data_IF_018311881275
#
_entry.id   IF_018311881275
#
_cell.length_a   1.000
_cell.length_b   1.000
_cell.length_c   1.000
_cell.angle_alpha   90.00
_cell.angle_beta   90.00
_cell.angle_gamma   90.00
#
_symmetry.space_group_name_H-M   'P 1'
#
loop_
_entity.id
_entity.type
_entity.pdbx_description
1 polymer ?
#
# COMPACT_ATOMS: atom_id res chain seq x y z
N UNK A 1 8.24 10.80 8.59
CA UNK A 1 8.10 9.01 8.87
C UNK A 1 8.05 8.42 7.24
N UNK A 2 8.78 7.05 7.28
CA UNK A 2 8.68 6.80 5.86
C UNK A 2 7.41 5.46 6.03
N UNK A 3 6.47 5.59 5.19
CA UNK A 3 6.03 3.84 4.56
C UNK A 3 6.95 3.04 3.92
N UNK A 4 6.86 2.01 3.94
CA UNK A 4 6.98 0.94 2.47
C UNK A 4 6.31 0.20 2.24
N UNK A 5 5.80 -0.14 0.88
CA UNK A 5 4.84 -1.41 0.36
C UNK A 5 6.10 -2.52 -0.25
N UNK A 6 6.04 -3.21 -0.05
CA UNK A 6 7.06 -4.37 -0.63
C UNK A 6 6.49 -5.57 -1.13
N UNK A 7 6.43 -6.56 -2.57
CA UNK A 7 5.32 -7.56 -2.55
C UNK A 7 6.71 -8.65 -2.94
N UNK A 8 6.16 -9.52 -2.49
CA UNK A 8 6.75 -10.98 -2.10
C UNK A 8 5.56 -11.66 -3.39
N UNK A 9 6.11 -12.35 -4.63
CA UNK A 9 5.55 -13.05 -5.74
C UNK A 9 5.38 -14.16 -5.21
N UNK A 10 6.17 -15.07 -4.47
CA UNK A 10 6.26 -16.34 -4.32
C UNK A 10 5.26 -16.53 -3.03
N UNK A 11 4.69 -15.97 -2.40
CA UNK A 11 3.96 -16.02 -1.16
C UNK A 11 2.66 -15.38 -1.88
N UNK A 12 2.42 -14.29 -2.77
CA UNK A 12 1.03 -13.51 -3.60
C UNK A 12 0.62 -12.80 -2.34
N UNK A 13 1.57 -11.98 -1.31
CA UNK A 13 1.34 -11.54 -0.51
C UNK A 13 2.22 -9.51 -0.50
N UNK A 14 1.68 -8.43 -0.27
CA UNK A 14 2.61 -7.35 0.31
C UNK A 14 2.76 -6.79 1.65
N UNK A 15 3.75 -6.62 2.25
CA UNK A 15 4.07 -6.05 2.99
C UNK A 15 3.92 -4.50 3.27
N UNK A 16 3.13 -3.82 4.52
CA UNK A 16 3.03 -2.81 4.44
C UNK A 16 3.83 -1.89 6.13
N UNK A 17 5.01 -1.27 5.80
CA UNK A 17 5.80 -1.21 7.00
C UNK A 17 6.28 0.68 7.42
N UNK A 18 5.74 0.51 8.38
CA UNK A 18 5.26 1.96 8.96
C UNK A 18 6.39 2.25 10.79
N UNK A 19 7.03 2.76 10.36
CA UNK A 19 8.26 2.52 11.68
C UNK A 19 8.19 1.18 11.75
N UNK A 20 7.26 1.28 13.90
CA UNK A 20 7.84 0.07 14.30
C UNK A 20 6.50 -1.45 13.89
N UNK A 21 5.60 -0.64 13.00
CA UNK A 21 4.10 -0.94 12.53
C UNK A 21 4.64 -1.64 11.58
N UNK A 22 4.02 -3.21 11.07
CA UNK A 22 4.00 -4.15 10.14
C UNK A 22 3.09 -4.86 9.99
N UNK A 23 2.45 -5.14 8.57
CA UNK A 23 1.20 -5.88 8.58
C UNK A 23 2.02 -6.31 7.07
N UNK A 24 1.05 -7.67 6.59
CA UNK A 24 1.24 -8.61 5.77
C UNK A 24 0.27 -9.46 5.53
N UNK A 25 -0.24 -8.82 3.96
CA UNK A 25 -1.71 -9.00 3.85
C UNK A 25 -1.14 -9.64 1.99
N UNK A 26 -2.62 -10.20 1.69
CA UNK A 26 -2.72 -10.82 0.31
C UNK A 26 -2.71 -9.66 -0.68
N UNK A 27 -2.08 -10.47 -1.75
CA UNK A 27 -1.78 -8.80 -2.80
C UNK A 27 -3.43 -8.42 -3.36
N UNK A 28 -4.06 -9.31 -3.40
CA UNK A 28 -5.73 -9.74 -3.48
C UNK A 28 -6.19 -8.29 -2.92
N UNK A 29 -5.81 -8.11 -1.70
CA UNK A 29 -6.26 -7.22 -0.90
C UNK A 29 -6.08 -5.42 -1.17
N UNK A 30 -4.95 -5.55 -1.78
CA UNK A 30 -4.06 -4.01 -2.00
C UNK A 30 -5.53 -2.87 -2.65
N UNK A 31 -6.52 -2.96 -3.37
CA UNK A 31 -7.47 -2.16 -3.84
C UNK A 31 -8.28 -1.81 -1.98
N UNK A 32 -8.23 -2.90 -1.53
CA UNK A 32 -9.35 -2.52 -0.44
C UNK A 32 -8.13 -1.48 0.65
N UNK A 33 -7.17 -1.95 0.41
CA UNK A 33 -6.25 -1.47 1.74
C UNK A 33 -6.37 0.40 1.17
N UNK A 34 -6.03 0.39 0.04
CA UNK A 34 -6.33 2.02 -0.90
C UNK A 34 -7.09 2.84 -0.36
N UNK A 35 -8.45 1.90 -0.67
CA UNK A 35 -9.68 2.37 0.05
C UNK A 35 -10.24 3.17 1.49
N UNK A 36 -9.20 2.02 2.27
CA UNK A 36 -9.41 2.15 3.74
C UNK A 36 -8.60 3.51 4.26
N UNK A 37 -7.37 3.59 3.62
CA UNK A 37 -6.38 4.78 3.86
C UNK A 37 -6.91 6.00 3.24
N UNK A 38 -7.63 6.11 2.40
CA UNK A 38 -8.08 7.44 2.04
C UNK A 38 -9.38 7.58 2.32
N UNK A 39 -10.05 6.83 3.13
CA UNK A 39 -11.33 7.05 3.94
C UNK A 39 -10.96 7.74 5.08
N UNK A 40 -10.08 7.10 5.98
CA UNK A 40 -8.91 7.52 6.99
C UNK A 40 -8.68 8.98 7.00
N UNK A 41 -8.19 9.64 5.86
CA UNK A 41 -7.85 10.98 5.72
C UNK A 41 -9.01 11.86 5.29
N UNK A 42 -10.21 11.36 5.00
CA UNK A 42 -11.83 12.08 5.07
C UNK A 42 -12.13 12.24 6.35
N UNK A 43 -12.06 11.32 6.94
CA UNK A 43 -12.47 11.14 8.89
C UNK A 43 -11.81 11.80 9.56
N UNK A 44 -10.36 11.79 9.32
CA UNK A 44 -9.35 12.33 10.23
C UNK A 44 -8.89 13.24 9.74
N UNK A 45 -9.26 14.53 9.48
CA UNK A 45 -7.87 15.40 8.75
C UNK A 45 -6.81 15.63 8.88
N UNK A 46 -6.71 15.82 10.39
CA UNK A 46 -5.60 15.84 11.31
C UNK A 46 -4.64 15.28 11.19
N UNK A 47 -5.00 13.79 10.99
CA UNK A 47 -3.86 12.96 10.77
C UNK A 47 -4.01 12.01 8.89
N UNK A 48 -4.44 13.38 8.21
CA UNK A 48 -4.09 13.18 7.16
C UNK A 48 -3.22 12.69 6.03
N UNK A 49 -2.06 13.59 6.32
CA UNK A 49 -0.61 13.27 6.06
C UNK A 49 0.07 12.23 6.83
N UNK A 50 -0.45 11.68 7.59
CA UNK A 50 0.04 10.28 8.22
C UNK A 50 -0.71 9.39 7.34
N UNK A 51 -1.56 9.29 6.92
CA UNK A 51 -1.97 8.43 5.85
C UNK A 51 -2.03 8.38 4.64
N UNK A 52 -1.80 9.95 4.13
CA UNK A 52 -0.90 10.11 2.66
C UNK A 52 0.02 9.70 1.83
N UNK A 53 0.91 9.04 3.30
CA UNK A 53 2.41 8.24 3.29
C UNK A 53 1.87 7.01 2.73
N UNK A 54 1.01 6.18 3.40
CA UNK A 54 0.59 5.15 3.71
C UNK A 54 -0.18 4.72 2.42
N UNK A 55 -0.67 5.29 1.30
CA UNK A 55 -1.41 5.64 0.07
C UNK A 55 -0.50 5.92 -1.00
N UNK A 56 0.27 6.79 -1.02
CA UNK A 56 1.66 6.82 -1.34
C UNK A 56 2.56 5.68 -1.69
N UNK A 57 2.41 4.70 -0.69
CA UNK A 57 3.36 3.53 -0.86
C UNK A 57 2.70 2.78 -1.35
N UNK A 58 1.27 2.33 -1.27
CA UNK A 58 0.23 1.24 -1.83
C UNK A 58 0.32 1.52 -3.26
N UNK A 59 -0.06 3.16 -3.95
CA UNK A 59 -0.30 3.34 -5.11
C UNK A 59 1.46 3.11 -6.18
N UNK A 60 2.29 3.34 -5.44
CA UNK A 60 3.50 2.95 -5.89
C UNK A 60 3.56 1.53 -6.13
N UNK A 61 3.52 0.76 -5.05
CA UNK A 61 3.26 -1.02 -5.03
C UNK A 61 2.54 -1.17 -6.19
N UNK A 62 1.17 -0.95 -6.44
CA UNK A 62 0.31 -1.09 -7.33
C UNK A 62 0.73 -0.65 -8.78
N UNK A 63 1.50 0.62 -9.02
CA UNK A 63 2.10 0.70 -10.38
C UNK A 63 2.98 -0.19 -10.75
N UNK A 64 3.92 -0.41 -9.83
CA UNK A 64 5.38 -1.11 -10.52
C UNK A 64 4.62 -2.84 -10.51
N UNK A 65 3.20 -2.84 -9.91
CA UNK A 65 2.81 -4.41 -10.57
C UNK A 65 2.18 -4.38 -11.26
N UNK A 66 1.48 -3.47 -11.95
CA UNK A 66 0.92 -2.91 -13.47
C UNK A 66 2.05 -2.85 -14.65
N UNK A 67 3.30 -2.37 -14.55
CA UNK A 67 4.34 -2.13 -14.75
C UNK A 67 5.07 -4.09 -15.06
N UNK A 68 4.78 -4.47 -14.16
CA UNK A 68 5.71 -5.41 -14.49
C UNK A 68 4.56 -6.78 -15.09
N UNK A 69 3.05 -6.85 -14.74
CA UNK A 69 2.56 -7.77 -15.72
C UNK A 69 2.28 -6.67 -17.12
N UNK A 70 2.80 -6.08 -17.35
CA UNK A 70 2.75 -5.16 -19.19
C UNK A 70 4.29 -5.73 -19.73
N UNK A 71 4.92 -6.06 -19.03
CA UNK A 71 6.22 -6.35 -19.43
C UNK A 71 6.50 -7.76 -19.58
N UNK A 72 5.85 -8.44 -19.08
CA UNK A 72 5.29 -10.06 -19.14
C UNK A 72 4.71 -10.66 -19.87
N UNK A 73 4.37 -10.09 -20.81
CA UNK A 73 3.33 -9.72 -21.74
C UNK A 73 3.69 -9.68 -23.51
#
# INVERSE_FOLDING_TARGET
>A
MKTIATYDSAAGTFTLEKNIWRGTFPIADLPKWLVFYRHQMQRYPAQAGNYALDVEALEMLAKQLEDWERRAR
#
